data_IF_695106419575
#
_entry.id   IF_695106419575
#
_cell.length_a   1.000
_cell.length_b   1.000
_cell.length_c   1.000
_cell.angle_alpha   90.00
_cell.angle_beta   90.00
_cell.angle_gamma   90.00
#
_symmetry.space_group_name_H-M   'P 1'
#
loop_
_entity.id
_entity.type
_entity.pdbx_description
1 polymer ?
#
# COMPACT_ATOMS: atom_id res chain seq x y z
N UNK A 1 -8.28 -1.23 -18.21
CA UNK A 1 -9.86 -1.42 -17.41
C UNK A 1 -9.50 -2.92 -16.55
N UNK A 2 -9.48 -3.93 -17.49
CA UNK A 2 -9.31 -5.10 -16.81
C UNK A 2 -8.51 -5.51 -15.52
N UNK A 3 -7.43 -4.70 -15.71
CA UNK A 3 -6.48 -4.64 -14.07
C UNK A 3 -6.87 -4.35 -13.16
N UNK A 4 -7.98 -2.55 -13.17
CA UNK A 4 -8.26 -2.22 -12.09
C UNK A 4 -9.16 -2.96 -11.49
N UNK A 5 -10.40 -3.58 -12.15
CA UNK A 5 -11.46 -4.26 -11.72
C UNK A 5 -11.22 -5.38 -11.22
N UNK A 6 -9.52 -6.15 -11.76
CA UNK A 6 -8.99 -7.52 -10.90
C UNK A 6 -8.71 -7.01 -9.67
N UNK A 7 -7.91 -6.06 -9.68
CA UNK A 7 -7.44 -5.30 -8.41
C UNK A 7 -8.35 -4.94 -7.24
N UNK A 8 -9.59 -5.05 -7.80
CA UNK A 8 -10.78 -4.30 -6.82
C UNK A 8 -10.65 -2.56 -6.53
N UNK A 9 -10.05 -2.00 -7.20
CA UNK A 9 -10.10 -0.73 -8.00
C UNK A 9 -11.45 0.33 -8.02
N UNK A 10 -11.97 -0.53 -9.41
CA UNK A 10 -12.33 -0.28 -10.29
C UNK A 10 -13.90 -1.04 -10.31
N UNK A 11 -15.08 -0.84 -10.49
CA UNK A 11 -16.29 -1.65 -10.41
C UNK A 11 -16.78 -1.05 -11.72
N UNK A 12 -16.59 -2.27 -13.09
CA UNK A 12 -17.27 -2.54 -14.31
C UNK A 12 -18.75 -2.46 -14.27
N UNK A 13 -19.66 -1.14 -14.81
CA UNK A 13 -21.25 -1.57 -15.03
C UNK A 13 -21.20 -1.54 -16.32
N UNK A 14 -21.90 -2.74 -16.64
CA UNK A 14 -22.20 -3.07 -18.03
C UNK A 14 -23.26 -1.65 -18.70
N UNK A 15 -22.76 -1.41 -20.54
CA UNK A 15 -23.27 -0.20 -20.53
C UNK A 15 -23.11 1.53 -19.75
N UNK A 16 -22.53 1.31 -18.78
CA UNK A 16 -22.18 2.75 -18.14
C UNK A 16 -20.50 2.84 -18.02
N UNK A 17 -19.60 2.01 -18.53
CA UNK A 17 -18.30 2.52 -18.62
C UNK A 17 -17.73 1.42 -16.69
N UNK A 18 -16.70 1.86 -16.22
CA UNK A 18 -15.82 2.05 -15.13
C UNK A 18 -16.18 2.96 -13.93
N UNK A 19 -15.86 2.57 -12.35
CA UNK A 19 -16.52 3.81 -11.98
C UNK A 19 -14.88 3.30 -10.33
N UNK A 20 -14.68 4.11 -10.10
CA UNK A 20 -14.13 4.09 -8.97
C UNK A 20 -15.04 3.63 -7.92
N UNK A 21 -14.33 2.22 -7.22
CA UNK A 21 -14.72 1.49 -5.79
C UNK A 21 -14.93 2.47 -4.69
N UNK A 22 -15.93 2.41 -4.33
CA UNK A 22 -15.68 2.99 -2.99
C UNK A 22 -16.20 1.93 -1.84
N UNK A 23 -15.57 1.37 -1.66
CA UNK A 23 -15.65 0.36 -0.23
C UNK A 23 -16.01 0.80 1.34
N UNK A 24 -17.56 0.74 1.51
CA UNK A 24 -17.63 1.18 3.38
C UNK A 24 -17.09 0.94 4.30
N UNK A 25 -16.82 1.32 5.13
CA UNK A 25 -16.41 1.08 6.84
C UNK A 25 -16.28 -0.40 6.79
N UNK A 26 -17.36 -1.22 6.85
CA UNK A 26 -17.17 -2.45 7.30
C UNK A 26 -16.31 -3.42 6.19
N UNK A 27 -16.59 -2.91 5.04
CA UNK A 27 -15.65 -3.84 4.11
C UNK A 27 -14.46 -3.47 4.23
N UNK A 28 -13.97 -1.90 4.80
CA UNK A 28 -12.66 -1.84 4.83
C UNK A 28 -12.03 -2.35 6.02
N UNK A 29 -12.84 -2.41 7.11
CA UNK A 29 -12.41 -3.33 8.15
C UNK A 29 -12.19 -5.12 7.77
N UNK A 30 -12.52 -5.26 7.14
CA UNK A 30 -12.60 -6.64 6.48
C UNK A 30 -11.33 -6.55 5.73
N UNK A 31 -11.60 -5.79 4.75
CA UNK A 31 -10.12 -5.51 4.07
C UNK A 31 -8.73 -6.06 4.94
N UNK A 32 -8.65 -4.49 5.70
CA UNK A 32 -7.21 -4.73 6.86
C UNK A 32 -6.84 -5.77 7.69
N UNK A 33 -8.03 -6.73 8.40
CA UNK A 33 -7.84 -7.77 8.83
C UNK A 33 -7.23 -8.56 8.39
N UNK A 34 -7.90 -8.66 6.87
CA UNK A 34 -6.75 -9.97 6.17
C UNK A 34 -5.60 -9.58 5.79
N UNK A 35 -5.49 -8.32 5.42
CA UNK A 35 -4.39 -8.22 5.17
C UNK A 35 -3.38 -8.20 6.73
N UNK A 36 -3.65 -7.92 7.40
CA UNK A 36 -2.66 -8.32 9.15
C UNK A 36 -2.36 -9.67 8.74
N UNK A 37 -3.35 -10.68 8.82
CA UNK A 37 -2.97 -12.14 8.46
C UNK A 37 -1.72 -12.77 7.82
N UNK A 38 -1.76 -11.94 6.72
CA UNK A 38 -1.26 -11.91 5.25
C UNK A 38 0.27 -11.36 5.40
N UNK A 39 0.13 -9.86 5.91
CA UNK A 39 1.75 -9.33 6.69
C UNK A 39 1.87 -10.22 7.52
N UNK A 40 2.01 -10.38 8.31
CA UNK A 40 2.08 -11.26 9.37
C UNK A 40 3.08 -12.41 8.61
N UNK A 41 2.23 -13.56 8.32
CA UNK A 41 2.99 -14.08 7.99
C UNK A 41 4.52 -14.16 6.34
N UNK A 42 4.45 -13.17 5.80
CA UNK A 42 5.27 -12.47 5.14
C UNK A 42 6.18 -11.93 5.62
N UNK A 43 5.97 -11.19 6.98
CA UNK A 43 7.05 -10.64 7.72
C UNK A 43 8.15 -11.71 8.39
N UNK A 44 7.49 -12.99 8.88
CA UNK A 44 8.04 -14.37 9.61
C UNK A 44 8.59 -14.88 8.45
N UNK A 45 8.59 -14.97 7.20
CA UNK A 45 9.33 -15.46 5.45
C UNK A 45 10.41 -14.56 5.51
N UNK A 46 10.21 -13.14 5.27
CA UNK A 46 10.86 -12.14 5.03
C UNK A 46 11.98 -12.13 6.10
N UNK A 47 12.33 -12.42 7.47
CA UNK A 47 13.22 -12.73 8.31
C UNK A 47 13.83 -14.01 8.22
N UNK A 48 13.66 -14.47 7.36
CA UNK A 48 14.32 -15.96 7.16
C UNK A 48 14.95 -16.16 6.17
N UNK A 49 14.44 -15.26 4.75
CA UNK A 49 15.04 -15.21 3.54
C UNK A 49 15.39 -14.08 3.04
N UNK A 50 14.99 -13.27 3.36
CA UNK A 50 15.38 -11.87 2.71
C UNK A 50 17.22 -11.67 2.92
N UNK A 51 17.62 -11.63 1.46
CA UNK A 51 18.70 -11.28 1.02
C UNK A 51 19.12 -9.81 1.36
N UNK A 52 20.73 -9.74 1.92
CA UNK A 52 21.33 -8.11 1.91
C UNK A 52 20.82 -6.88 0.49
N UNK A 53 20.49 -7.51 -0.49
CA UNK A 53 20.81 -6.80 -1.47
C UNK A 53 19.00 -6.23 -1.46
N UNK A 54 18.47 -7.00 -1.09
CA UNK A 54 17.00 -6.89 -0.87
C UNK A 54 16.01 -6.26 0.40
N UNK A 55 17.19 -6.16 1.73
CA UNK A 55 17.26 -5.28 2.35
C UNK A 55 17.70 -3.39 2.19
N UNK A 56 18.59 -3.72 1.72
CA UNK A 56 18.71 -2.53 0.96
C UNK A 56 18.42 -1.53 -0.06
N UNK A 57 17.66 -1.78 -0.81
CA UNK A 57 16.50 -2.13 -1.64
C UNK A 57 14.93 -1.12 -0.44
N UNK A 58 14.83 -2.27 0.08
CA UNK A 58 13.82 -1.69 1.05
C UNK A 58 14.10 -0.52 1.93
N UNK A 59 15.13 -0.16 2.08
CA UNK A 59 15.65 0.62 2.92
C UNK A 59 15.74 2.02 1.78
N UNK A 60 16.35 1.85 0.36
CA UNK A 60 16.06 3.15 -0.53
C UNK A 60 14.58 3.67 -0.75
N UNK A 61 13.51 3.09 -0.78
CA UNK A 61 12.26 2.62 -0.81
C UNK A 61 11.79 3.48 0.07
N UNK A 62 12.13 3.27 1.34
CA UNK A 62 11.67 4.17 2.59
C UNK A 62 12.10 5.50 2.35
N UNK A 63 13.07 5.69 1.98
CA UNK A 63 14.11 7.16 1.64
C UNK A 63 13.26 7.76 0.89
N UNK A 64 12.69 6.89 -0.72
CA UNK A 64 11.94 7.60 -1.73
C UNK A 64 10.35 7.72 -0.93
N UNK A 65 9.67 6.98 -0.24
CA UNK A 65 8.68 7.16 0.24
C UNK A 65 8.28 8.83 1.14
N UNK A 66 9.40 8.57 2.14
CA UNK A 66 9.57 9.89 3.28
C UNK A 66 9.64 11.20 2.32
N UNK A 67 10.62 11.17 1.35
CA UNK A 67 11.16 12.36 0.53
C UNK A 67 9.72 12.96 -0.47
N UNK A 68 8.75 11.77 -1.01
CA UNK A 68 7.46 12.32 -1.54
C UNK A 68 6.66 12.93 -1.10
N UNK A 69 6.36 12.42 0.90
CA UNK A 69 5.58 12.76 1.77
C UNK A 69 6.19 14.36 2.50
N UNK A 70 7.51 14.12 2.23
CA UNK A 70 8.10 15.98 2.60
C UNK A 70 7.46 16.83 1.51
N UNK A 71 7.90 16.16 0.19
CA UNK A 71 7.58 17.09 -0.53
C UNK A 71 5.82 17.65 -0.86
N UNK A 72 4.82 17.00 -0.13
CA UNK A 72 3.56 16.87 -0.41
C UNK A 72 2.82 16.11 -1.33
N UNK A 73 3.90 15.37 -2.15
CA UNK A 73 3.27 14.60 -2.89
C UNK A 73 2.78 12.82 -2.41
N UNK A 74 1.74 13.46 -1.87
CA UNK A 74 1.07 12.18 -0.85
C UNK A 74 0.68 11.04 -1.85
N UNK A 75 0.08 11.41 -2.85
CA UNK A 75 -0.78 10.41 -3.76
C UNK A 75 0.56 9.22 -4.13
N UNK A 76 1.72 9.87 -4.14
CA UNK A 76 3.17 8.99 -4.84
C UNK A 76 3.59 8.24 -3.77
N UNK A 77 3.34 8.77 -1.98
CA UNK A 77 3.91 8.45 -1.04
C UNK A 77 2.96 7.17 -0.65
N UNK A 78 1.28 7.30 -0.47
CA UNK A 78 0.63 6.08 -0.35
C UNK A 78 1.22 5.16 -1.13
N UNK A 79 1.37 5.43 -2.96
CA UNK A 79 2.18 4.28 -3.45
C UNK A 79 3.26 3.78 -3.35
N UNK A 80 3.67 4.14 -2.89
CA UNK A 80 5.49 4.04 -2.38
C UNK A 80 5.45 3.10 -1.27
N UNK A 81 4.35 3.73 0.00
CA UNK A 81 4.39 2.68 0.97
C UNK A 81 3.86 1.37 0.57
N UNK A 82 2.73 1.11 0.06
CA UNK A 82 2.23 -0.04 -0.57
C UNK A 82 2.65 -0.67 -1.58
N UNK A 83 4.12 -0.72 -2.23
CA UNK A 83 4.95 -1.05 -2.96
C UNK A 83 6.20 -1.24 -1.83
N UNK A 84 6.60 -0.51 -0.94
CA UNK A 84 7.35 -1.41 0.07
C UNK A 84 6.54 -2.84 0.64
N UNK A 85 5.30 -2.82 1.05
CA UNK A 85 4.97 -4.03 1.41
C UNK A 85 5.02 -5.44 0.27
N UNK A 86 5.19 -4.89 -1.30
CA UNK A 86 4.81 -5.87 -2.28
C UNK A 86 6.26 -6.18 -2.37
N UNK A 87 7.62 -5.43 -2.15
CA UNK A 87 8.61 -5.54 -1.81
C UNK A 87 9.55 -6.33 -0.92
N UNK A 88 8.59 -6.40 0.05
CA UNK A 88 9.15 -7.62 1.38
C UNK A 88 8.42 -8.66 1.10
N UNK A 89 6.90 -8.60 0.51
CA UNK A 89 6.68 -10.11 0.09
C UNK A 89 7.79 -11.15 -0.82
N UNK A 90 7.98 -9.82 -1.61
CA UNK A 90 8.75 -10.55 -2.73
C UNK A 90 10.38 -11.33 -2.10
N UNK A 91 10.84 -10.55 -0.98
CA UNK A 91 11.78 -10.74 -0.32
C UNK A 91 11.67 -12.36 0.61
N UNK A 92 10.13 -12.42 1.20
CA UNK A 92 9.76 -13.23 1.70
C UNK A 92 9.69 -14.54 0.97
N UNK A 93 10.10 -14.76 -0.31
CA UNK A 93 9.88 -15.91 -1.56
C UNK A 93 8.26 -16.60 -1.51
N UNK A 94 7.35 -16.43 -0.88
CA UNK A 94 6.37 -17.08 -1.36
C UNK A 94 5.30 -16.22 -2.10
N UNK A 95 5.08 -16.57 -3.22
CA UNK A 95 4.36 -16.39 -4.77
C UNK A 95 3.01 -16.25 -4.24
N UNK A 96 2.42 -17.04 -3.88
CA UNK A 96 1.37 -16.94 -3.37
C UNK A 96 0.73 -15.85 -2.49
N UNK A 97 1.56 -15.52 -1.55
CA UNK A 97 1.37 -14.54 -0.25
C UNK A 97 1.84 -13.46 -0.97
N UNK A 98 2.61 -13.16 -2.38
CA UNK A 98 2.87 -11.63 -3.33
C UNK A 98 1.27 -11.96 -3.46
N UNK A 99 0.73 -12.64 -4.26
CA UNK A 99 -0.44 -12.87 -5.19
C UNK A 99 -1.77 -11.99 -4.12
N UNK A 100 -1.75 -13.11 -3.23
CA UNK A 100 -3.19 -12.26 -2.36
C UNK A 100 -2.76 -10.79 -1.84
N UNK A 101 -1.14 -10.63 -1.64
CA UNK A 101 -1.16 -9.18 -0.95
C UNK A 101 -1.14 -8.11 -2.30
N UNK A 102 -0.92 -8.33 -3.48
CA UNK A 102 -0.85 -7.46 -4.35
C UNK A 102 -2.67 -6.82 -4.34
N UNK A 103 -3.53 -7.59 -4.32
CA UNK A 103 -5.10 -7.35 -4.44
C UNK A 103 -5.47 -6.58 -3.42
N UNK A 104 -4.89 -6.51 -1.95
CA UNK A 104 -5.41 -6.26 -0.67
C UNK A 104 -4.35 -4.64 -0.51
N UNK A 105 -3.14 -4.71 -1.20
CA UNK A 105 -2.33 -2.98 -1.12
C UNK A 105 -3.17 -2.28 -2.37
N UNK A 106 -3.37 -2.63 -3.34
CA UNK A 106 -4.28 -1.83 -4.26
C UNK A 106 -5.64 -1.35 -3.59
N UNK A 107 -6.30 -2.91 -2.52
CA UNK A 107 -7.44 -1.95 -2.01
C UNK A 107 -7.13 -1.21 -1.27
N UNK A 108 -6.29 -1.06 -0.14
CA UNK A 108 -5.86 -0.96 1.10
C UNK A 108 -5.45 0.76 0.81
N UNK A 109 -4.77 1.00 -0.64
CA UNK A 109 -4.15 2.06 -0.95
C UNK A 109 -5.09 3.22 -1.51
N UNK A 110 -6.54 2.86 -1.95
CA UNK A 110 -7.75 3.32 -2.34
C UNK A 110 -8.18 3.48 -0.81
N UNK A 111 -8.52 3.26 0.13
CA UNK A 111 -9.43 3.05 1.25
C UNK A 111 -8.67 4.68 1.82
N UNK A 112 -6.99 4.07 1.99
CA UNK A 112 -6.26 5.17 2.64
C UNK A 112 -6.75 6.40 1.84
N UNK A 113 -6.44 6.33 0.67
CA UNK A 113 -6.74 7.91 -0.19
C UNK A 113 -7.96 8.29 -0.26
N UNK A 114 -9.00 7.54 0.07
CA UNK A 114 -10.25 8.26 0.20
C UNK A 114 -10.89 8.41 2.02
N UNK A 115 -9.94 7.92 2.84
CA UNK A 115 -10.31 7.90 4.36
C UNK A 115 -9.53 8.69 5.28
N UNK A 116 -7.94 8.26 4.83
CA UNK A 116 -7.31 8.46 5.52
C UNK A 116 -7.36 10.63 5.93
N UNK A 117 -7.62 10.78 6.88
CA UNK A 117 -7.92 12.39 7.58
C UNK A 117 -6.13 12.97 7.10
N UNK A 118 -6.51 14.25 6.40
CA UNK A 118 -5.15 15.08 6.01
C UNK A 118 -4.17 15.23 7.46
N UNK A 119 -3.74 14.58 8.13
CA UNK A 119 -2.49 14.42 9.25
C UNK A 119 -1.39 14.87 8.46
N UNK A 120 -0.64 15.77 8.70
CA UNK A 120 0.43 16.37 8.50
C UNK A 120 1.42 15.15 8.84
N UNK A 121 1.01 14.36 9.88
CA UNK A 121 2.20 13.29 10.10
C UNK A 121 1.94 11.65 9.58
N UNK A 122 2.95 11.55 8.76
CA UNK A 122 2.81 10.25 8.18
C UNK A 122 4.40 9.44 8.66
N UNK A 123 3.75 8.53 9.84
CA UNK A 123 4.93 8.29 10.70
C UNK A 123 5.10 6.46 10.06
N UNK A 124 4.84 6.40 8.61
CA UNK A 124 4.93 5.20 7.95
C UNK A 124 6.03 4.57 7.95
N UNK A 125 6.94 5.58 7.51
CA UNK A 125 8.70 5.73 6.98
C UNK A 125 9.45 5.57 8.29
N UNK A 126 9.27 5.98 9.65
CA UNK A 126 9.89 5.42 10.52
C UNK A 126 9.69 4.05 10.90
N UNK A 127 8.37 3.68 11.42
CA UNK A 127 8.00 2.72 11.70
C UNK A 127 8.42 1.05 10.54
N UNK A 128 8.54 1.70 8.81
CA UNK A 128 8.87 0.93 8.05
C UNK A 128 10.66 0.64 8.52
N UNK A 129 11.44 1.53 8.63
CA UNK A 129 12.70 1.72 9.02
C UNK A 129 12.77 0.37 9.95
N UNK A 130 11.86 0.37 11.02
CA UNK A 130 12.02 -0.58 12.58
C UNK A 130 11.99 -2.03 11.62
N UNK A 131 10.93 -1.86 11.29
CA UNK A 131 10.53 -2.82 10.84
C UNK A 131 11.91 -3.74 9.94
N UNK A 132 12.22 -3.19 9.41
CA UNK A 132 13.67 -3.52 8.19
C UNK A 132 14.48 -3.84 8.86
N UNK A 133 15.06 -2.95 9.87
CA UNK A 133 16.11 -3.08 11.14
C UNK A 133 16.15 -4.66 12.17
N UNK A 134 14.60 -4.98 12.32
CA UNK A 134 14.16 -6.30 12.80
C UNK A 134 14.20 -7.11 12.32
N UNK A 135 14.43 -7.51 11.14
CA UNK A 135 14.46 -8.48 9.28
C UNK A 135 15.44 -8.27 9.57
N UNK A 136 16.48 -7.59 9.22
CA UNK A 136 17.90 -7.62 9.13
C UNK A 136 18.49 -8.29 10.48
N UNK A 137 18.56 -7.89 11.73
CA UNK A 137 18.54 -8.80 13.09
C UNK A 137 17.95 -10.16 12.83
N UNK A 138 17.45 -10.74 12.18
CA UNK A 138 16.90 -12.04 12.25
C UNK A 138 15.84 -12.08 13.23
N UNK A 139 15.13 -11.26 13.87
CA UNK A 139 14.30 -11.15 15.20
C UNK A 139 13.14 -10.91 14.75
N UNK A 140 12.66 -12.57 14.63
CA UNK A 140 11.22 -12.41 14.15
C UNK A 140 9.60 -12.18 14.91
N UNK A 141 9.95 -12.21 16.10
CA UNK A 141 9.07 -11.99 17.03
C UNK A 141 8.99 -10.36 16.86
N UNK A 142 10.18 -9.73 17.38
CA UNK A 142 9.99 -8.14 16.56
C UNK A 142 9.80 -7.46 15.85
N UNK A 143 10.19 -8.34 14.73
CA UNK A 143 9.65 -6.96 13.12
C UNK A 143 8.25 -7.71 13.18
N UNK A 144 7.61 -8.73 13.28
CA UNK A 144 6.20 -9.64 13.72
C UNK A 144 5.44 -8.26 14.46
N UNK A 145 5.82 -7.84 15.48
CA UNK A 145 5.28 -7.04 16.26
C UNK A 145 5.64 -5.47 15.67
N UNK A 146 6.40 -5.23 15.34
CA UNK A 146 6.55 -3.58 14.58
C UNK A 146 5.59 -3.67 13.55
N UNK A 147 5.41 -4.73 12.70
CA UNK A 147 4.76 -4.53 11.37
C UNK A 147 3.21 -5.04 11.74
N UNK A 148 2.37 -5.26 12.72
CA UNK A 148 1.23 -4.98 13.50
C UNK A 148 0.91 -4.06 13.85
N UNK A 149 1.66 -3.29 14.36
CA UNK A 149 1.55 -1.99 15.51
C UNK A 149 1.57 -0.66 13.87
N UNK A 150 2.17 -0.90 12.79
CA UNK A 150 2.34 -0.23 12.03
C UNK A 150 0.92 -0.49 11.03
N UNK A 151 0.60 -1.57 11.30
CA UNK A 151 -0.80 -2.12 10.82
C UNK A 151 -1.75 -1.58 11.63
N UNK A 152 -2.11 -0.77 12.74
CA UNK A 152 -2.50 -0.46 14.09
C UNK A 152 -2.44 1.16 13.74
N UNK A 153 -1.39 1.25 13.34
CA UNK A 153 -1.47 3.48 13.07
C UNK A 153 -1.78 3.56 11.57
N UNK A 154 -1.60 2.63 11.29
CA UNK A 154 -2.61 2.84 9.36
C UNK A 154 -4.09 2.84 9.99
N UNK A 155 -4.40 1.68 10.16
CA UNK A 155 -5.93 1.73 10.20
C UNK A 155 -6.20 3.10 11.05
N UNK A 156 -5.88 3.60 12.32
CA UNK A 156 -6.53 4.27 13.37
C UNK A 156 -6.63 5.28 12.47
N UNK A 157 -5.91 6.05 11.58
CA UNK A 157 -5.95 7.30 10.62
C UNK A 157 -6.84 7.12 9.86
N UNK A 158 -7.27 6.42 9.61
CA UNK A 158 -9.10 5.99 8.66
C UNK A 158 -10.17 6.92 9.82
N UNK A 159 -10.79 7.83 8.54
CA UNK A 159 -11.94 8.03 8.89
C UNK A 159 -13.50 7.86 8.55
N UNK A 160 -13.30 6.51 8.73
CA UNK A 160 -14.24 5.61 8.04
C UNK A 160 -15.73 6.09 8.36
N UNK A 161 -16.37 6.65 9.02
CA UNK A 161 -17.34 6.90 9.96
C UNK A 161 -17.77 8.15 8.72
N UNK A 162 -16.44 9.12 8.41
CA UNK A 162 -16.57 10.31 7.55
C UNK A 162 -17.05 10.46 6.13
N UNK A 163 -17.02 11.47 5.69
CA UNK A 163 -16.69 12.39 4.47
C UNK A 163 -15.55 11.74 3.30
N UNK A 164 -15.39 11.09 2.36
CA UNK A 164 -14.32 10.21 1.82
C UNK A 164 -13.51 11.61 1.27
N UNK A 165 -12.40 11.89 1.46
CA UNK A 165 -11.12 12.89 1.31
C UNK A 165 -10.79 12.18 -0.01
N UNK A 166 -11.24 13.01 -1.39
CA UNK A 166 -10.79 12.05 -2.95
C UNK A 166 -9.96 12.64 -3.51
N UNK A 167 -8.68 13.48 -2.89
CA UNK A 167 -8.08 13.95 -3.63
C UNK A 167 -6.70 14.01 -4.79
N UNK A 168 -6.49 12.74 -4.34
CA UNK A 168 -4.96 12.18 -5.17
C UNK A 168 -5.39 10.54 -5.62
N UNK A 169 -6.53 9.98 -6.04
CA UNK A 169 -6.36 8.95 -6.76
C UNK A 169 -5.29 8.84 -7.84
N UNK A 170 -5.30 9.58 -8.94
CA UNK A 170 -4.70 9.39 -9.99
C UNK A 170 -3.18 8.86 -9.90
N UNK A 171 -2.29 9.97 -8.66
CA UNK A 171 -1.05 9.60 -8.83
C UNK A 171 -0.93 8.02 -8.13
N UNK A 172 -1.63 7.80 -6.97
CA UNK A 172 -1.77 6.49 -6.00
C UNK A 172 -1.74 5.46 -7.20
N UNK A 173 -2.82 5.75 -8.02
CA UNK A 173 -3.03 4.51 -8.95
C UNK A 173 -2.69 4.64 -10.66
N UNK A 174 -1.81 5.51 -10.68
CA UNK A 174 -0.58 6.23 -12.17
C UNK A 174 -0.21 4.87 -12.88
N UNK A 175 0.27 4.09 -11.92
CA UNK A 175 1.35 2.90 -12.99
C UNK A 175 -0.17 1.88 -13.07
N UNK A 176 -1.00 1.94 -13.21
CA UNK A 176 -2.18 0.83 -13.15
C UNK A 176 -3.01 1.39 -14.54
N UNK A 177 -2.44 2.91 -14.88
CA UNK A 177 -3.77 3.37 -15.92
C UNK A 177 -2.38 3.26 -17.44
N UNK A 178 -3.05 3.13 -18.42
CA UNK A 178 -2.45 2.98 -19.70
C UNK A 178 -1.65 4.34 -19.49
N UNK A 179 -0.19 4.59 -20.28
CA UNK A 179 0.29 5.68 -20.54
C UNK A 179 -0.64 5.96 -21.66
N UNK A 180 -1.29 7.37 -21.18
CA UNK A 180 -1.96 8.20 -22.37
C UNK A 180 -1.11 8.87 -23.78
N UNK A 181 -0.99 8.19 -24.57
CA UNK A 181 -0.99 8.73 -25.47
C UNK A 181 -1.34 10.24 -25.62
N UNK A 182 -0.80 11.55 -25.75
CA UNK A 182 -1.24 12.99 -25.42
C UNK A 182 -2.17 13.15 -26.79
N UNK A 183 -2.70 13.21 -26.98
CA UNK A 183 -3.79 13.39 -28.53
C UNK A 183 -3.36 15.23 -28.36
N UNK A 184 -2.53 15.18 -29.12
CA UNK A 184 -2.04 16.42 -29.22
C UNK A 184 -2.73 16.62 -30.62
N UNK A 185 -4.45 17.42 -30.22
CA UNK A 185 -5.16 17.86 -31.16
C UNK A 185 -4.90 19.48 -31.08
N UNK A 186 -4.17 19.30 -32.41
CA UNK A 186 -4.29 21.12 -32.92
C UNK A 186 -5.37 20.80 -34.07
N UNK A 187 -5.91 22.42 -33.85
CA UNK A 187 -6.95 23.11 -34.07
C UNK A 187 -8.36 22.95 -34.02
#
# INVERSE_FOLDING_TARGET
RSRLAHEGVVLLRPNRGAVVASPGAEEARQIFYVRRMIERAITELACKNAKPEQIAALRQMVIDERDCFARGDRGMGIRLSGEFHLKLAEAAGNLTLLGFLRSLISQTSLIIALYESNSRTHCSDAEHDQVIDAIEAGNVEVAVDLMMRHMDSVDAKLNLDGETASDDLHAVFSHLLPSGKKNAASR
#
